data_IF_491728003877
#
_entry.id   IF_491728003877
#
_cell.length_a   1.000
_cell.length_b   1.000
_cell.length_c   1.000
_cell.angle_alpha   90.00
_cell.angle_beta   90.00
_cell.angle_gamma   90.00
#
_symmetry.space_group_name_H-M   'P 1'
#
loop_
_entity.id
_entity.type
_entity.pdbx_description
1 polymer ?
#
# COMPACT_ATOMS: atom_id res chain seq x y z
N UNK A 1 -44.30 -39.32 -28.19
CA UNK A 1 -43.13 -40.46 -26.79
C UNK A 1 -41.55 -39.78 -26.91
N UNK A 2 -41.26 -39.56 -28.32
CA UNK A 2 -39.90 -38.70 -28.58
C UNK A 2 -39.10 -37.33 -27.78
N UNK A 3 -40.03 -36.48 -27.29
CA UNK A 3 -40.08 -35.60 -26.78
C UNK A 3 -39.98 -35.55 -25.05
N UNK A 4 -40.60 -36.79 -24.34
CA UNK A 4 -40.65 -36.77 -23.25
C UNK A 4 -39.09 -37.54 -22.90
N UNK A 5 -38.38 -38.35 -23.90
CA UNK A 5 -37.53 -38.85 -23.70
C UNK A 5 -36.48 -37.71 -23.30
N UNK A 6 -36.14 -36.79 -24.55
CA UNK A 6 -35.14 -36.01 -24.89
C UNK A 6 -34.96 -35.06 -23.96
N UNK A 7 -36.50 -34.79 -22.94
CA UNK A 7 -36.57 -33.84 -21.68
C UNK A 7 -35.55 -34.74 -20.55
N UNK A 8 -35.84 -36.05 -20.43
CA UNK A 8 -35.62 -37.07 -19.52
C UNK A 8 -34.21 -37.18 -19.57
N UNK A 9 -33.56 -37.21 -20.71
CA UNK A 9 -32.02 -37.37 -20.62
C UNK A 9 -31.19 -36.07 -20.72
N UNK A 10 -31.89 -34.69 -21.09
CA UNK A 10 -31.33 -33.20 -20.48
C UNK A 10 -31.48 -32.82 -19.09
N UNK A 11 -32.55 -33.62 -18.32
CA UNK A 11 -32.74 -33.59 -16.93
C UNK A 11 -31.53 -34.62 -16.16
N UNK A 12 -31.62 -35.59 -16.51
CA UNK A 12 -29.99 -36.51 -16.09
C UNK A 12 -28.74 -36.12 -16.13
N UNK A 13 -28.57 -35.58 -17.59
CA UNK A 13 -27.55 -34.67 -17.67
C UNK A 13 -27.28 -33.41 -16.80
N UNK A 14 -28.27 -32.43 -16.63
CA UNK A 14 -28.06 -31.76 -15.57
C UNK A 14 -27.82 -32.02 -14.16
N UNK A 15 -28.77 -32.99 -14.07
CA UNK A 15 -28.54 -33.64 -12.80
C UNK A 15 -27.12 -33.84 -12.13
N UNK A 16 -26.37 -34.78 -13.21
CA UNK A 16 -25.17 -35.45 -13.35
C UNK A 16 -24.18 -34.40 -13.33
N UNK A 17 -23.95 -32.36 -13.85
CA UNK A 17 -23.35 -31.78 -13.64
C UNK A 17 -23.31 -31.15 -12.35
N UNK A 18 -24.76 -30.62 -11.52
CA UNK A 18 -24.79 -30.89 -10.38
C UNK A 18 -24.33 -31.45 -9.54
N UNK A 19 -24.38 -32.54 -9.59
CA UNK A 19 -23.47 -33.65 -8.39
C UNK A 19 -22.55 -33.79 -8.90
N UNK A 20 -21.67 -33.94 -9.99
CA UNK A 20 -20.39 -33.39 -9.87
C UNK A 20 -20.06 -31.88 -9.65
N UNK A 21 -20.40 -30.96 -9.75
CA UNK A 21 -20.17 -29.50 -8.73
C UNK A 21 -20.33 -29.56 -7.38
N UNK A 22 -21.17 -29.76 -7.04
CA UNK A 22 -21.31 -30.72 -5.37
C UNK A 22 -20.12 -31.82 -4.61
N UNK A 23 -19.62 -32.34 -5.54
CA UNK A 23 -18.73 -33.37 -4.94
C UNK A 23 -17.32 -32.17 -5.50
N UNK A 24 -16.85 -31.50 -6.42
CA UNK A 24 -15.91 -30.79 -6.09
C UNK A 24 -15.88 -29.71 -5.21
N UNK A 25 -17.21 -29.41 -4.65
CA UNK A 25 -17.31 -28.23 -4.08
C UNK A 25 -16.87 -28.57 -2.30
N UNK A 26 -17.48 -29.92 -2.35
CA UNK A 26 -17.71 -30.55 -0.95
C UNK A 26 -15.88 -31.05 -1.04
N UNK A 27 -14.99 -31.70 -1.93
CA UNK A 27 -13.70 -31.86 -1.82
C UNK A 27 -12.95 -30.59 -1.31
N UNK A 28 -13.82 -29.68 -1.67
CA UNK A 28 -12.56 -28.01 -1.77
C UNK A 28 -12.47 -27.86 -0.46
N UNK A 29 -14.10 -28.09 0.13
CA UNK A 29 -14.46 -27.52 1.34
C UNK A 29 -13.68 -28.29 2.44
N UNK A 30 -13.75 -29.28 2.29
CA UNK A 30 -12.93 -31.14 3.38
C UNK A 30 -12.07 -30.55 3.24
N UNK A 31 -10.77 -30.04 1.76
CA UNK A 31 -9.81 -30.13 1.63
C UNK A 31 -9.29 -28.36 2.37
N UNK A 32 -9.67 -27.49 2.50
CA UNK A 32 -9.68 -26.58 3.42
C UNK A 32 -10.08 -26.59 5.08
N UNK A 33 -11.08 -27.78 5.26
CA UNK A 33 -11.29 -28.42 6.89
C UNK A 33 -9.74 -29.63 7.08
N UNK A 34 -8.74 -30.10 6.16
CA UNK A 34 -7.90 -30.94 6.30
C UNK A 34 -6.29 -29.95 6.42
N UNK A 35 -5.99 -29.35 6.31
CA UNK A 35 -4.83 -28.41 6.96
C UNK A 35 -5.10 -28.30 8.62
N UNK A 36 -5.27 -28.85 9.50
CA UNK A 36 -4.66 -28.96 11.10
C UNK A 36 -3.51 -29.80 11.08
N UNK A 37 -2.08 -29.72 10.56
CA UNK A 37 -1.06 -30.55 11.09
C UNK A 37 -0.44 -29.18 12.03
N UNK A 38 0.03 -30.33 13.67
CA UNK A 38 0.58 -29.79 14.50
C UNK A 38 2.13 -29.26 13.93
N UNK A 39 2.49 -28.06 14.21
CA UNK A 39 3.49 -28.19 13.72
C UNK A 39 4.62 -28.03 15.03
N UNK A 40 5.22 -28.55 15.51
CA UNK A 40 6.22 -28.68 16.40
C UNK A 40 7.41 -28.01 16.16
N UNK A 41 7.78 -26.73 16.60
CA UNK A 41 8.49 -25.82 16.52
C UNK A 41 9.87 -25.95 17.50
N UNK A 42 10.79 -26.09 17.17
CA UNK A 42 12.19 -25.63 18.05
C UNK A 42 12.03 -24.43 19.27
N UNK A 43 12.64 -24.82 20.11
CA UNK A 43 12.26 -23.47 21.57
C UNK A 43 13.27 -22.04 20.90
N UNK A 44 12.21 -21.27 21.40
CA UNK A 44 12.96 -20.09 20.82
C UNK A 44 13.98 -19.34 21.63
N UNK A 45 14.97 -19.37 21.39
CA UNK A 45 16.23 -18.47 22.07
C UNK A 45 15.88 -17.49 23.22
N UNK A 46 16.45 -17.10 23.85
CA UNK A 46 16.09 -16.84 25.42
C UNK A 46 16.91 -14.85 24.46
N UNK A 47 15.65 -13.63 24.78
CA UNK A 47 16.38 -12.65 24.40
C UNK A 47 17.48 -12.34 25.12
N UNK A 48 18.23 -11.67 24.92
CA UNK A 48 19.19 -10.73 25.62
C UNK A 48 18.81 -9.81 25.37
N UNK A 49 19.51 -8.01 26.88
CA UNK A 49 18.69 -7.25 26.68
C UNK A 49 19.96 -6.62 25.79
N UNK A 50 20.01 -5.03 25.27
CA UNK A 50 21.18 -4.10 25.17
C UNK A 50 20.89 -4.19 23.38
N UNK A 51 19.88 -4.28 23.04
CA UNK A 51 19.89 -2.94 21.57
C UNK A 51 18.68 -2.05 22.18
N UNK A 52 18.96 -0.55 22.13
CA UNK A 52 18.21 0.56 22.47
C UNK A 52 17.39 0.48 21.07
N UNK A 53 17.13 1.69 20.94
CA UNK A 53 16.07 1.78 20.53
C UNK A 53 16.11 1.61 18.12
N UNK A 54 16.88 0.74 18.08
CA UNK A 54 17.10 0.48 16.62
C UNK A 54 15.85 -1.10 16.35
N UNK A 55 15.41 -1.48 17.48
CA UNK A 55 14.40 -2.54 17.14
C UNK A 55 12.83 -2.07 16.89
N UNK A 56 13.12 -0.26 16.91
CA UNK A 56 11.89 -0.07 16.28
C UNK A 56 11.93 -0.01 14.46
N UNK A 57 13.33 -0.09 14.05
CA UNK A 57 13.20 -0.11 12.73
C UNK A 57 12.79 -1.61 12.57
N UNK A 58 11.79 -2.36 12.70
CA UNK A 58 11.67 -3.76 13.01
C UNK A 58 11.99 -4.72 11.50
N UNK A 59 11.39 -6.20 11.47
CA UNK A 59 11.51 -6.45 10.22
C UNK A 59 10.94 -6.72 9.10
N UNK A 60 9.67 -5.53 8.98
CA UNK A 60 8.76 -4.70 8.25
C UNK A 60 8.43 -4.12 8.26
N UNK A 61 9.19 -3.20 6.90
CA UNK A 61 9.20 -1.57 7.01
C UNK A 61 7.66 -0.98 6.58
N UNK A 62 6.34 -2.12 5.97
CA UNK A 62 5.78 -1.54 5.91
C UNK A 62 5.04 -0.94 7.48
N UNK A 63 5.32 -1.12 8.77
CA UNK A 63 5.01 -0.89 10.00
C UNK A 63 5.86 0.49 10.35
N UNK A 64 6.64 0.75 9.39
CA UNK A 64 7.50 2.00 9.39
C UNK A 64 6.87 3.53 8.97
N UNK A 65 5.93 2.98 7.77
CA UNK A 65 5.36 3.94 7.21
C UNK A 65 3.91 3.80 7.42
N UNK A 66 3.67 2.85 8.39
CA UNK A 66 2.11 2.88 8.90
C UNK A 66 2.30 3.49 10.44
N UNK A 67 3.67 3.52 11.11
CA UNK A 67 3.85 4.86 12.04
C UNK A 67 3.91 6.05 11.73
N UNK A 68 4.31 6.29 10.43
CA UNK A 68 4.30 7.59 9.69
C UNK A 68 2.85 8.37 9.77
N UNK A 69 2.03 7.45 8.91
CA UNK A 69 0.77 7.51 8.78
C UNK A 69 0.11 7.77 9.54
N UNK A 70 0.20 6.85 10.87
CA UNK A 70 -0.44 6.83 12.49
C UNK A 70 -0.27 8.30 13.25
N UNK A 71 1.43 8.65 12.73
CA UNK A 71 1.61 9.85 13.64
C UNK A 71 1.23 10.94 12.94
N UNK A 72 1.58 11.68 11.88
CA UNK A 72 0.07 12.29 11.04
C UNK A 72 -1.33 12.39 11.32
N UNK A 73 -1.65 10.99 10.90
CA UNK A 73 -2.98 10.75 11.02
C UNK A 73 -3.58 11.03 12.47
N UNK A 74 -2.85 10.86 13.45
CA UNK A 74 -3.73 10.02 14.63
C UNK A 74 -2.85 11.08 16.31
N UNK A 75 -1.53 11.87 15.87
CA UNK A 75 -0.79 12.66 16.49
C UNK A 75 0.16 11.49 17.70
N UNK A 76 0.06 9.89 17.32
CA UNK A 76 1.06 8.83 18.02
C UNK A 76 0.86 7.39 16.74
N UNK A 77 2.18 7.33 16.90
CA UNK A 77 2.14 5.63 16.55
C UNK A 77 1.32 4.62 17.44
N UNK A 78 1.13 3.36 17.08
CA UNK A 78 0.90 2.59 17.79
C UNK A 78 2.01 1.30 18.18
N UNK A 79 2.92 1.38 17.90
CA UNK A 79 4.06 1.00 17.87
C UNK A 79 4.96 0.11 18.94
N UNK A 80 4.95 1.62 20.32
CA UNK A 80 5.31 1.11 21.55
C UNK A 80 3.61 0.51 22.38
N UNK A 81 4.46 -0.28 23.70
CA UNK A 81 3.46 -0.38 24.17
C UNK A 81 2.60 -1.20 24.35
N UNK A 82 2.51 -2.08 22.91
CA UNK A 82 1.68 -3.51 22.74
C UNK A 82 0.72 -2.98 22.25
N UNK A 83 0.15 -1.89 22.31
CA UNK A 83 -1.24 -1.06 21.84
C UNK A 83 -1.57 -1.87 20.50
N UNK A 84 -0.71 -1.97 19.36
CA UNK A 84 -0.41 -2.24 18.11
C UNK A 84 -0.94 -3.63 18.30
N UNK A 85 -0.66 -4.57 18.41
CA UNK A 85 -1.18 -5.91 18.60
C UNK A 85 -2.85 -6.22 19.57
N UNK A 86 -2.92 -5.30 20.87
CA UNK A 86 -4.40 -5.40 21.37
C UNK A 86 -5.37 -4.66 20.77
N UNK A 87 -4.98 -3.67 19.73
CA UNK A 87 -6.09 -3.68 18.61
C UNK A 87 -6.48 -4.38 17.37
N UNK A 88 -5.07 -4.91 17.48
CA UNK A 88 -5.43 -6.14 16.02
C UNK A 88 -5.35 -5.21 14.72
N UNK A 89 -4.01 -3.92 14.68
CA UNK A 89 -4.06 -3.33 13.73
C UNK A 89 -3.87 -3.33 12.52
N UNK A 90 -2.71 -4.49 12.43
CA UNK A 90 -2.38 -5.52 10.66
C UNK A 90 -3.41 -5.78 10.36
N UNK A 91 -3.61 -6.83 11.37
CA UNK A 91 -5.22 -7.76 10.58
C UNK A 91 -6.11 -6.89 10.12
N UNK A 92 -6.46 -6.03 11.06
CA UNK A 92 -7.38 -4.91 10.13
C UNK A 92 -7.20 -4.12 9.04
N UNK A 93 -6.26 -3.89 8.72
CA UNK A 93 -5.86 -3.42 7.36
C UNK A 93 -5.36 -4.15 6.32
N UNK A 94 -4.94 -5.60 6.80
CA UNK A 94 -4.97 -6.56 5.68
C UNK A 94 -6.13 -6.97 5.19
N UNK A 95 -7.24 -7.26 6.26
CA UNK A 95 -8.28 -7.52 6.41
C UNK A 95 -9.16 -6.73 4.91
N UNK A 96 -9.27 -4.84 5.40
CA UNK A 96 -9.42 -4.22 4.53
C UNK A 96 -9.29 -4.20 3.52
N UNK A 97 -8.03 -4.33 3.45
CA UNK A 97 -7.13 -4.30 1.61
C UNK A 97 -8.06 -5.64 0.88
N UNK A 98 -8.32 -6.77 1.83
CA UNK A 98 -8.46 -7.77 0.90
C UNK A 98 -10.37 -8.10 0.65
N UNK A 99 -10.93 -7.01 1.72
CA UNK A 99 -12.27 -6.85 1.37
C UNK A 99 -12.51 -5.82 0.39
N UNK A 100 -11.75 -4.45 -0.01
CA UNK A 100 -11.65 -3.67 -0.93
C UNK A 100 -11.56 -4.33 -2.25
N UNK A 101 -10.13 -4.90 -2.30
CA UNK A 101 -9.51 -5.72 -3.18
C UNK A 101 -10.22 -7.23 -3.69
N UNK A 102 -11.26 -7.27 -3.13
CA UNK A 102 -11.83 -8.80 -3.21
C UNK A 102 -13.16 -8.58 -3.87
N UNK A 103 -13.03 -9.80 -5.20
CA UNK A 103 -14.12 -10.06 -6.21
C UNK A 103 -16.02 -10.31 -5.07
N UNK A 104 -16.27 -9.00 -5.48
CA UNK A 104 -18.11 -9.09 -5.33
C UNK A 104 -18.75 -9.44 -6.30
N UNK A 105 -19.50 -10.38 -6.17
CA UNK A 105 -20.51 -11.48 -7.04
C UNK A 105 -21.33 -10.44 -7.27
N UNK A 106 -21.94 -9.32 -6.19
CA UNK A 106 -23.38 -8.43 -6.26
C UNK A 106 -22.59 -7.56 -7.91
N UNK A 107 -21.25 -7.30 -7.50
CA UNK A 107 -20.74 -5.84 -8.21
C UNK A 107 -20.99 -6.40 -9.86
N UNK A 108 -21.17 -7.40 -10.02
CA UNK A 108 -21.08 -8.29 -11.96
C UNK A 108 -22.17 -8.49 -11.77
N UNK A 109 -23.07 -9.17 -11.08
CA UNK A 109 -24.23 -9.44 -10.82
C UNK A 109 -25.38 -8.79 -9.92
N UNK A 110 -25.89 -7.71 -9.54
CA UNK A 110 -26.51 -7.34 -9.10
C UNK A 110 -27.43 -8.45 -8.32
N UNK A 111 -28.25 -9.21 -9.17
CA UNK A 111 -29.55 -10.34 -9.06
C UNK A 111 -28.70 -11.44 -7.73
N UNK A 112 -27.80 -10.78 -7.62
CA UNK A 112 -26.48 -12.60 -6.80
C UNK A 112 -25.76 -12.00 -5.54
N UNK A 113 -26.68 -10.42 -5.06
CA UNK A 113 -25.89 -9.74 -3.97
C UNK A 113 -26.30 -10.37 -2.78
N UNK A 114 -27.47 -11.36 -2.53
CA UNK A 114 -27.36 -12.16 -1.31
C UNK A 114 -26.44 -13.58 -1.08
N UNK A 115 -25.55 -13.11 -2.11
CA UNK A 115 -24.24 -14.08 -2.06
C UNK A 115 -23.57 -13.35 -0.82
N UNK A 116 -23.52 -12.37 -0.85
CA UNK A 116 -22.43 -11.51 0.04
C UNK A 116 -23.13 -12.22 1.84
N UNK A 117 -24.45 -12.46 1.87
CA UNK A 117 -24.56 -13.41 3.06
C UNK A 117 -24.16 -14.49 3.63
N UNK A 118 -24.29 -15.40 2.63
CA UNK A 118 -23.58 -16.40 2.32
C UNK A 118 -22.17 -16.90 2.62
N UNK A 119 -21.15 -15.84 2.03
CA UNK A 119 -19.98 -16.34 1.66
C UNK A 119 -19.02 -15.72 3.03
N UNK A 120 -20.03 -14.87 3.53
CA UNK A 120 -19.56 -14.29 5.21
C UNK A 120 -18.83 -12.92 4.97
N UNK A 121 -19.09 -12.42 3.63
CA UNK A 121 -18.34 -11.18 2.98
C UNK A 121 -19.09 -9.93 4.17
N UNK A 122 -20.41 -9.86 4.08
CA UNK A 122 -20.80 -9.00 4.44
C UNK A 122 -21.16 -9.08 6.28
N UNK A 123 -20.29 -9.50 6.54
CA UNK A 123 -20.29 -9.67 8.01
C UNK A 123 -18.76 -9.29 8.70
N UNK A 124 -17.99 -10.28 7.98
CA UNK A 124 -16.37 -9.35 7.53
C UNK A 124 -16.53 -7.96 7.41
N UNK A 125 -17.12 -7.61 6.52
CA UNK A 125 -16.96 -6.00 6.22
C UNK A 125 -17.84 -5.05 7.63
N UNK A 126 -18.92 -5.77 8.09
CA UNK A 126 -19.25 -4.70 9.14
C UNK A 126 -18.58 -5.01 10.54
N UNK A 127 -18.03 -5.99 10.51
CA UNK A 127 -16.83 -6.67 12.13
C UNK A 127 -15.38 -5.65 11.37
N UNK A 128 -15.27 -5.08 10.58
CA UNK A 128 -14.06 -4.04 10.15
C UNK A 128 -14.72 -2.95 10.55
N UNK A 129 -15.53 -2.41 9.64
CA UNK A 129 -16.11 -1.06 10.21
C UNK A 129 -16.23 -0.68 11.16
N UNK A 130 -16.72 -2.20 12.45
CA UNK A 130 -17.38 -1.60 13.45
C UNK A 130 -16.05 -1.37 14.75
N UNK A 131 -14.96 -2.13 14.21
CA UNK A 131 -13.66 -1.69 14.53
C UNK A 131 -13.18 -0.97 14.68
N UNK A 132 -13.00 -0.15 13.51
CA UNK A 132 -12.59 1.23 12.92
C UNK A 132 -13.25 2.15 13.70
N UNK A 133 -14.61 2.16 13.55
CA UNK A 133 -15.43 2.88 14.20
C UNK A 133 -15.61 3.40 15.68
N UNK A 134 -14.87 1.96 16.27
CA UNK A 134 -14.65 2.02 17.59
C UNK A 134 -13.66 3.13 18.02
N UNK A 135 -12.76 2.20 17.46
CA UNK A 135 -11.12 3.50 17.32
C UNK A 135 -10.92 4.28 17.28
N UNK A 136 -11.49 4.36 15.87
CA UNK A 136 -11.62 6.68 15.49
C UNK A 136 -12.82 7.36 16.93
N UNK A 137 -13.70 6.66 17.12
CA UNK A 137 -14.21 7.21 18.41
C UNK A 137 -13.53 7.54 19.61
N UNK A 138 -12.55 6.50 19.74
CA UNK A 138 -11.76 6.35 20.94
C UNK A 138 -10.19 7.60 20.98
N UNK A 139 -10.25 7.36 19.59
CA UNK A 139 -9.04 8.76 19.03
C UNK A 139 -9.54 9.95 19.22
N UNK A 140 -11.19 10.31 18.68
CA UNK A 140 -12.02 11.81 18.70
C UNK A 140 -11.62 12.33 20.27
N UNK A 141 -12.47 11.32 20.66
CA UNK A 141 -12.47 11.47 22.17
C UNK A 141 -11.26 11.89 22.98
N UNK A 142 -10.36 11.25 22.64
CA UNK A 142 -9.02 12.09 23.63
C UNK A 142 -8.63 13.48 22.56
N UNK A 143 -8.57 13.57 21.70
CA UNK A 143 -7.93 14.97 20.88
C UNK A 143 -9.28 16.22 21.23
N UNK A 144 -10.44 15.59 21.25
CA UNK A 144 -11.20 16.56 22.40
C UNK A 144 -11.83 16.77 23.86
N UNK A 145 -10.57 15.81 24.34
CA UNK A 145 -9.99 16.13 25.41
C UNK A 145 -9.20 17.21 25.72
N UNK A 146 -10.01 18.23 27.10
CA UNK A 146 -9.82 19.64 27.35
C UNK A 146 -8.31 19.32 28.28
N UNK A 147 -8.08 18.02 28.90
CA UNK A 147 -6.51 17.94 29.38
C UNK A 147 -5.75 17.22 28.56
N UNK A 148 -6.02 17.09 27.68
CA UNK A 148 -4.99 16.64 26.74
C UNK A 148 -3.72 17.93 26.75
N UNK A 149 -2.15 17.49 27.01
CA UNK A 149 -1.40 18.72 26.43
C UNK A 149 -1.28 18.91 25.03
N UNK A 150 -1.18 20.64 25.14
CA UNK A 150 -0.95 21.14 24.04
C UNK A 150 0.02 20.85 23.08
N UNK A 151 -0.10 19.98 22.23
CA UNK A 151 0.54 19.52 21.02
C UNK A 151 1.55 20.24 20.63
N UNK A 152 2.62 20.96 20.49
CA UNK A 152 3.78 22.18 19.46
C UNK A 152 2.63 22.26 18.24
N UNK A 153 2.26 20.88 17.33
CA UNK A 153 2.28 20.62 16.20
C UNK A 153 0.84 19.60 16.09
N UNK A 154 -0.13 20.34 15.21
CA UNK A 154 -1.53 19.56 15.41
C UNK A 154 -1.23 18.50 14.13
N UNK A 155 -2.08 17.29 14.46
CA UNK A 155 -2.08 16.72 13.14
C UNK A 155 -3.41 16.49 12.82
N UNK A 156 -3.82 15.81 11.91
CA UNK A 156 -4.77 15.06 11.10
C UNK A 156 -6.22 15.65 12.02
N UNK A 157 -6.16 14.81 12.68
CA UNK A 157 -7.49 14.77 13.68
C UNK A 157 -8.07 16.44 14.22
N UNK A 158 -6.68 17.06 14.77
CA UNK A 158 -6.69 18.48 15.45
C UNK A 158 -7.47 19.29 14.36
N UNK A 159 -6.57 19.32 12.78
CA UNK A 159 -6.94 19.99 12.27
C UNK A 159 -8.56 19.40 11.63
N UNK A 160 -8.90 18.89 11.30
CA UNK A 160 -10.81 18.26 10.97
C UNK A 160 -11.48 18.78 11.87
N UNK A 161 -10.90 18.68 13.48
CA UNK A 161 -11.83 18.85 14.31
C UNK A 161 -12.07 20.89 14.57
N UNK A 162 -10.82 21.47 14.02
CA UNK A 162 -11.19 22.49 14.24
C UNK A 162 -11.67 23.44 12.87
N UNK A 163 -11.80 22.30 11.78
CA UNK A 163 -12.43 23.03 10.46
C UNK A 163 -14.18 22.35 11.10
N UNK A 164 -14.52 21.74 11.77
CA UNK A 164 -16.09 21.03 12.08
C UNK A 164 -16.47 22.26 13.64
N UNK A 165 -15.68 22.85 14.11
CA UNK A 165 -15.80 23.90 15.43
C UNK A 165 -16.00 25.32 14.39
N UNK A 166 -14.81 25.60 13.81
CA UNK A 166 -15.28 27.03 13.04
C UNK A 166 -16.23 27.60 11.75
N UNK A 167 -16.92 25.76 11.53
CA UNK A 167 -17.93 25.87 9.89
C UNK A 167 -18.78 26.67 9.89
N UNK A 168 -18.39 27.82 8.85
CA UNK A 168 -19.73 28.52 8.62
C UNK A 168 -19.92 28.57 6.54
N UNK A 169 -19.64 27.12 6.21
CA UNK A 169 -19.66 26.79 4.98
C UNK A 169 -21.21 25.71 4.83
N UNK A 170 -21.62 25.99 3.17
CA UNK A 170 -23.25 25.16 3.00
C UNK A 170 -22.82 24.02 3.04
N UNK A 171 -22.05 23.08 3.38
CA UNK A 171 -22.13 21.77 4.00
C UNK A 171 -20.86 21.42 5.22
N UNK A 172 -22.02 21.16 6.23
CA UNK A 172 -20.84 21.10 7.44
C UNK A 172 -20.33 19.59 7.88
N UNK A 173 -19.06 19.53 8.37
CA UNK A 173 -18.26 18.30 8.47
C UNK A 173 -18.83 17.90 9.46
N UNK A 174 -19.34 16.13 9.46
CA UNK A 174 -20.07 15.80 10.44
C UNK A 174 -18.46 14.61 10.78
N UNK A 175 -18.96 14.09 11.95
CA UNK A 175 -18.23 12.87 12.86
C UNK A 175 -17.88 12.00 12.06
N UNK A 176 -18.69 11.43 11.27
CA UNK A 176 -18.85 10.03 10.31
C UNK A 176 -17.32 10.72 8.99
N UNK A 177 -17.97 11.71 8.26
CA UNK A 177 -16.57 12.63 7.41
C UNK A 177 -15.49 12.48 8.15
N UNK A 178 -14.83 13.04 9.15
CA UNK A 178 -13.88 13.23 10.20
C UNK A 178 -13.18 11.67 9.84
N UNK A 179 -13.99 10.99 10.55
CA UNK A 179 -13.55 9.12 10.64
C UNK A 179 -13.46 8.40 9.12
N UNK A 180 -13.98 8.91 8.32
CA UNK A 180 -14.02 8.46 6.81
C UNK A 180 -12.40 9.13 6.29
N UNK A 181 -12.37 10.58 6.46
CA UNK A 181 -10.60 11.38 5.71
C UNK A 181 -9.70 10.62 6.66
N UNK A 182 -10.29 10.24 7.75
CA UNK A 182 -8.67 9.98 8.42
C UNK A 182 -8.28 8.06 8.15
N UNK A 183 -9.67 7.45 8.13
CA UNK A 183 -9.92 6.09 7.32
C UNK A 183 -8.49 5.69 5.88
N UNK A 184 -9.10 6.95 5.28
CA UNK A 184 -8.45 6.99 3.63
C UNK A 184 -7.25 7.25 3.85
N UNK A 185 -7.14 8.18 4.67
CA UNK A 185 -5.39 8.57 4.71
C UNK A 185 -4.64 7.29 5.22
N UNK A 186 -5.03 6.93 6.43
CA UNK A 186 -4.35 5.64 7.39
C UNK A 186 -3.69 4.48 5.97
N UNK A 187 -5.29 4.11 5.89
CA UNK A 187 -5.31 3.13 4.62
C UNK A 187 -4.43 3.14 3.05
N UNK A 188 -4.92 4.20 2.63
CA UNK A 188 -4.17 4.81 1.37
C UNK A 188 -2.27 5.12 1.48
N UNK A 189 -1.76 5.82 2.79
CA UNK A 189 -0.44 6.47 3.40
C UNK A 189 0.39 4.87 3.01
N UNK A 190 -0.26 3.61 3.97
CA UNK A 190 0.84 2.47 4.12
C UNK A 190 1.24 1.82 3.23
N UNK A 191 0.10 1.09 2.44
CA UNK A 191 0.22 0.03 1.12
C UNK A 191 1.41 0.49 0.69
N UNK A 192 0.84 1.67 -0.06
CA UNK A 192 1.05 2.56 -1.58
C UNK A 192 2.79 3.03 -0.91
N UNK A 193 3.40 3.64 -0.11
CA UNK A 193 4.62 3.67 -0.01
C UNK A 193 5.33 3.00 0.60
N UNK A 194 5.14 1.31 1.10
CA UNK A 194 5.77 0.73 0.90
C UNK A 194 6.38 -0.30 -0.08
N UNK A 195 4.74 -0.13 -0.98
CA UNK A 195 5.56 -0.86 -2.16
C UNK A 195 6.45 -0.20 -3.02
N UNK A 196 5.89 1.25 -3.23
CA UNK A 196 6.86 2.13 -4.31
C UNK A 196 7.96 1.85 -3.90
N UNK A 197 8.75 1.78 -2.38
CA UNK A 197 10.00 1.39 -1.55
C UNK A 197 10.60 -0.11 -1.75
N UNK A 198 10.06 -1.09 -2.11
CA UNK A 198 9.96 -2.33 -1.98
C UNK A 198 10.42 -2.32 -3.71
N UNK A 199 9.91 -1.61 -4.19
CA UNK A 199 10.34 -1.74 -5.87
C UNK A 199 11.21 -1.34 -6.02
N UNK A 200 11.40 0.19 -5.66
CA UNK A 200 12.59 0.79 -5.70
C UNK A 200 13.87 0.45 -5.31
N UNK A 201 14.22 -0.56 -3.87
CA UNK A 201 15.04 -1.43 -3.71
C UNK A 201 15.41 -2.25 -4.26
N UNK A 202 14.16 -3.52 -5.29
CA UNK A 202 14.56 -4.38 -5.69
C UNK A 202 15.40 -3.88 -7.35
N UNK A 203 14.57 -2.58 -7.12
CA UNK A 203 15.40 -2.51 -8.88
C UNK A 203 16.44 -1.64 -8.36
N UNK A 204 16.93 -1.28 -7.65
CA UNK A 204 17.92 -0.32 -7.36
C UNK A 204 19.27 -1.42 -7.23
N UNK A 205 18.56 -2.91 -6.51
CA UNK A 205 19.71 -3.79 -6.43
C UNK A 205 19.83 -4.66 -7.76
N UNK A 206 18.67 -4.75 -8.40
CA UNK A 206 19.20 -5.23 -10.02
C UNK A 206 19.82 -4.38 -10.89
N UNK A 207 20.10 -2.97 -10.29
CA UNK A 207 21.21 -1.93 -11.27
C UNK A 207 21.89 -1.21 -10.59
N UNK A 208 23.05 -2.03 -9.94
CA UNK A 208 23.62 -1.58 -9.62
C UNK A 208 24.61 -0.14 -9.82
N UNK A 209 24.69 0.39 -10.98
CA UNK A 209 25.25 1.26 -11.57
C UNK A 209 24.17 2.18 -11.17
N UNK A 210 23.26 2.26 -11.34
CA UNK A 210 21.47 2.99 -10.71
C UNK A 210 21.98 3.53 -9.12
N UNK A 211 22.29 2.24 -8.76
CA UNK A 211 22.41 2.05 -6.94
C UNK A 211 23.35 3.14 -6.82
N UNK A 212 24.45 2.93 -7.42
CA UNK A 212 25.95 3.88 -6.93
C UNK A 212 25.63 5.35 -7.21
N UNK A 213 25.11 5.95 -8.20
CA UNK A 213 25.07 6.67 -8.94
C UNK A 213 24.31 7.63 -7.34
N UNK A 214 22.59 7.22 -7.37
CA UNK A 214 21.40 7.49 -6.36
C UNK A 214 22.70 7.89 -5.05
N UNK A 215 23.38 6.55 -4.56
CA UNK A 215 24.21 6.52 -3.42
C UNK A 215 25.11 7.77 -3.44
N UNK A 216 25.76 7.42 -4.66
CA UNK A 216 27.07 9.07 -5.10
C UNK A 216 25.72 10.46 -4.78
N UNK A 217 25.05 10.44 -4.86
CA UNK A 217 24.29 11.92 -5.38
C UNK A 217 23.54 12.65 -3.44
N UNK A 218 22.97 11.03 -3.27
CA UNK A 218 22.58 11.61 -1.54
C UNK A 218 23.77 11.84 -0.61
N UNK A 219 25.09 10.97 -0.78
CA UNK A 219 26.01 10.99 0.29
C UNK A 219 26.83 12.69 0.09
N UNK A 220 26.89 12.90 -1.55
CA UNK A 220 27.64 14.28 -2.11
C UNK A 220 26.73 15.41 -1.32
N UNK A 221 25.36 15.06 -0.97
CA UNK A 221 24.61 16.43 -0.40
C UNK A 221 24.52 16.54 1.07
N UNK A 222 24.42 15.27 1.53
CA UNK A 222 24.23 15.34 3.00
C UNK A 222 25.38 15.40 3.93
N UNK A 223 26.45 14.55 2.88
CA UNK A 223 27.62 15.16 3.53
C UNK A 223 27.70 14.08 4.56
N UNK A 224 28.32 14.94 5.81
CA UNK A 224 29.21 13.98 7.21
C UNK A 224 27.57 13.65 8.04
N UNK A 225 26.70 14.58 7.89
CA UNK A 225 25.12 14.30 8.56
C UNK A 225 24.90 13.01 8.58
N UNK A 226 24.04 12.43 9.52
CA UNK A 226 23.77 11.03 9.45
C UNK A 226 22.20 10.97 9.49
N UNK A 227 21.28 12.17 8.94
CA UNK A 227 20.12 11.87 8.73
C UNK A 227 19.94 13.06 7.43
N UNK A 228 19.00 12.45 6.72
CA UNK A 228 18.46 12.84 5.23
C UNK A 228 17.84 13.98 5.65
N UNK A 229 17.51 15.50 5.84
CA UNK A 229 16.55 16.01 6.01
C UNK A 229 15.48 16.67 4.66
N UNK A 230 14.54 16.96 5.28
CA UNK A 230 13.28 17.89 4.31
C UNK A 230 13.73 18.80 3.10
N UNK A 231 14.90 19.69 3.89
CA UNK A 231 15.16 20.83 3.01
C UNK A 231 16.37 19.90 2.25
N UNK A 232 16.71 18.25 2.53
CA UNK A 232 17.84 17.96 1.21
C UNK A 232 17.07 18.05 -0.35
N UNK A 233 15.63 17.01 -0.08
CA UNK A 233 14.39 16.97 -1.10
C UNK A 233 15.05 17.43 -2.54
N UNK A 234 15.14 19.06 -2.29
CA UNK A 234 15.13 19.27 -3.29
C UNK A 234 16.42 19.81 -4.52
N UNK A 235 17.48 19.16 -3.71
CA UNK A 235 19.01 18.69 -4.66
C UNK A 235 19.01 17.36 -4.95
N UNK A 236 18.51 16.76 -4.67
CA UNK A 236 18.17 15.48 -4.68
C UNK A 236 17.70 14.83 -6.53
N UNK A 237 18.10 15.47 -7.32
CA UNK A 237 17.44 15.55 -8.76
C UNK A 237 17.28 13.74 -9.09
N UNK A 238 18.79 13.04 -9.41
CA UNK A 238 18.79 12.17 -9.52
C UNK A 238 17.56 10.66 -8.70
N UNK A 239 17.96 11.17 -7.37
CA UNK A 239 16.85 10.69 -6.63
C UNK A 239 15.23 10.71 -7.31
N UNK A 240 14.56 11.95 -7.51
CA UNK A 240 13.55 11.92 -7.92
C UNK A 240 12.98 11.29 -9.27
N UNK A 241 14.30 11.24 -10.05
CA UNK A 241 14.55 10.78 -11.45
C UNK A 241 14.16 9.06 -11.07
N UNK A 242 14.79 8.67 -10.30
CA UNK A 242 14.39 7.30 -9.48
C UNK A 242 13.38 7.06 -9.51
N UNK A 243 12.52 7.79 -8.77
CA UNK A 243 11.33 7.56 -8.13
C UNK A 243 10.59 7.68 -9.01
N UNK A 244 10.68 8.45 -9.99
CA UNK A 244 9.76 9.11 -11.53
C UNK A 244 9.45 7.90 -12.19
N UNK A 245 10.82 6.42 -12.18
CA UNK A 245 11.01 5.56 -12.74
C UNK A 245 10.60 4.25 -12.48
N UNK A 246 10.58 4.23 -10.78
CA UNK A 246 9.61 3.36 -10.09
C UNK A 246 8.50 3.60 -10.42
N UNK A 247 7.72 4.63 -10.37
CA UNK A 247 6.23 4.73 -10.50
C UNK A 247 5.55 4.26 -11.61
N UNK A 248 6.60 4.92 -12.86
CA UNK A 248 6.44 4.25 -14.31
C UNK A 248 6.30 2.78 -14.94
N UNK A 249 7.19 1.83 -13.93
CA UNK A 249 7.62 0.83 -13.95
C UNK A 249 6.37 -0.10 -13.00
N UNK A 250 6.53 0.21 -11.73
CA UNK A 250 5.91 -0.16 -10.61
C UNK A 250 4.82 0.29 -9.88
N UNK A 251 3.51 1.20 -10.45
CA UNK A 251 2.97 1.85 -10.19
C UNK A 251 2.07 1.23 -9.17
N UNK A 252 1.91 1.57 -7.84
CA UNK A 252 1.29 1.22 -6.41
C UNK A 252 -0.23 0.33 -6.78
N UNK A 253 -0.85 1.03 -7.30
CA UNK A 253 -2.37 0.69 -7.96
C UNK A 253 -2.38 0.71 -9.52
N UNK A 254 -2.05 -0.60 -10.70
CA UNK A 254 -1.83 -0.14 -11.80
C UNK A 254 -3.04 -0.06 -12.80
N UNK A 255 -4.10 -0.15 -12.13
CA UNK A 255 -5.77 0.18 -12.67
C UNK A 255 -6.34 1.14 -11.94
N UNK A 256 -5.94 1.92 -11.32
CA UNK A 256 -6.09 3.46 -10.56
C UNK A 256 -7.56 2.57 -9.88
N UNK A 257 -7.83 4.42 -8.92
CA UNK A 257 -9.56 3.99 -8.52
C UNK A 257 -10.24 3.98 -9.96
N UNK A 258 -11.85 3.38 -9.62
CA UNK A 258 -12.89 2.64 -10.69
C UNK A 258 -13.23 4.24 -10.70
N UNK A 259 -13.39 4.64 -11.51
CA UNK A 259 -14.25 5.60 -12.26
C UNK A 259 -15.78 5.68 -12.30
N UNK A 260 -16.96 6.55 -12.23
CA UNK A 260 -17.97 6.07 -12.83
C UNK A 260 -18.26 6.92 -13.49
N UNK A 261 -19.14 6.96 -15.10
CA UNK A 261 -20.44 7.95 -15.38
C UNK A 261 -21.23 8.74 -14.66
N UNK A 262 -21.27 9.44 -14.58
CA UNK A 262 -22.07 10.21 -14.12
C UNK A 262 -24.01 10.25 -15.00
N UNK A 263 -23.43 10.24 -16.16
CA UNK A 263 -24.63 10.68 -17.37
C UNK A 263 -23.69 9.86 -18.58
N UNK A 264 -24.66 9.86 -19.82
CA UNK A 264 -24.40 9.23 -20.72
C UNK A 264 -23.21 10.00 -21.80
N UNK A 265 -22.20 9.87 -21.97
CA UNK A 265 -20.86 10.68 -22.26
C UNK A 265 -20.03 9.89 -23.69
N UNK A 266 -19.78 10.64 -24.86
CA UNK A 266 -19.19 10.32 -25.81
C UNK A 266 -17.79 10.58 -25.59
N UNK A 267 -17.26 9.60 -25.95
CA UNK A 267 -15.77 9.58 -25.28
C UNK A 267 -15.01 9.04 -27.45
N UNK A 268 -14.54 9.50 -27.73
CA UNK A 268 -13.48 9.28 -28.92
C UNK A 268 -14.54 8.48 -30.14
N UNK A 269 -15.92 9.09 -30.15
CA UNK A 269 -16.95 8.55 -31.14
C UNK A 269 -17.75 7.75 -30.19
N UNK A 270 -17.04 7.05 -29.28
CA UNK A 270 -18.01 6.10 -28.80
C UNK A 270 -18.76 6.84 -27.62
N UNK A 271 -19.85 6.07 -27.60
CA UNK A 271 -21.47 6.23 -26.76
C UNK A 271 -21.12 5.39 -25.19
N UNK A 272 -21.25 6.14 -24.08
CA UNK A 272 -20.50 5.51 -23.03
C UNK A 272 -22.05 5.69 -21.90
N UNK A 273 -22.89 4.61 -21.76
CA UNK A 273 -24.27 5.09 -21.41
C UNK A 273 -23.71 4.98 -19.75
N UNK A 274 -24.55 6.03 -18.81
CA UNK A 274 -24.39 6.47 -17.45
C UNK A 274 -24.46 5.06 -16.46
N UNK A 275 -23.61 5.14 -15.16
CA UNK A 275 -23.01 4.20 -14.48
C UNK A 275 -22.35 2.98 -15.30
N UNK A 276 -21.71 3.60 -16.30
CA UNK A 276 -20.39 2.48 -16.68
C UNK A 276 -19.09 2.54 -16.01
N UNK A 277 -18.56 1.76 -15.58
CA UNK A 277 -17.67 2.00 -14.81
C UNK A 277 -16.28 1.60 -15.72
N UNK A 278 -15.03 2.25 -15.24
CA UNK A 278 -14.28 2.71 -16.14
C UNK A 278 -13.01 2.27 -15.44
N UNK A 279 -11.65 1.88 -15.37
CA UNK A 279 -10.65 1.18 -14.90
C UNK A 279 -9.24 2.28 -16.11
N UNK A 280 -8.79 3.33 -15.50
CA UNK A 280 -7.29 3.17 -16.43
C UNK A 280 -6.18 2.30 -15.89
N UNK A 281 -5.39 1.66 -16.84
CA UNK A 281 -4.54 0.80 -16.83
C UNK A 281 -3.45 1.73 -17.18
N UNK A 282 -3.16 2.22 -15.93
CA UNK A 282 -1.64 3.03 -15.51
C UNK A 282 -0.42 2.41 -15.65
N UNK A 283 -0.53 1.36 -15.16
CA UNK A 283 0.59 -0.42 -15.70
C UNK A 283 0.80 -0.24 -17.19
N UNK A 284 -0.28 -0.56 -18.11
CA UNK A 284 -0.21 -0.57 -19.44
C UNK A 284 0.11 0.96 -20.49
N UNK A 285 -0.15 1.85 -19.64
CA UNK A 285 0.18 3.27 -19.59
C UNK A 285 1.87 3.51 -19.70
N UNK A 286 2.42 3.14 -18.30
CA UNK A 286 3.54 3.36 -18.22
C UNK A 286 4.44 2.41 -19.02
N UNK A 287 4.04 1.34 -19.46
CA UNK A 287 5.02 0.56 -20.80
C UNK A 287 4.70 0.21 -22.39
N UNK A 288 3.76 1.34 -21.89
CA UNK A 288 3.48 1.98 -23.97
C UNK A 288 4.92 2.21 -24.48
N UNK A 289 4.85 1.56 -25.80
CA UNK A 289 6.35 1.69 -26.80
C UNK A 289 6.19 2.97 -27.37
N UNK A 290 4.52 3.34 -27.88
CA UNK A 290 4.68 4.73 -28.22
C UNK A 290 4.86 5.65 -27.13
N UNK A 291 4.80 5.52 -26.50
CA UNK A 291 5.00 6.98 -25.15
C UNK A 291 6.41 6.59 -24.72
N UNK A 292 6.82 5.65 -24.29
CA UNK A 292 8.32 5.17 -23.83
C UNK A 292 9.45 4.86 -24.68
N UNK A 293 10.39 4.99 -24.88
CA UNK A 293 11.33 4.21 -25.65
C UNK A 293 11.84 2.79 -24.21
N UNK A 294 12.65 1.83 -24.76
CA UNK A 294 12.83 0.81 -24.20
C UNK A 294 11.68 0.59 -22.84
N UNK A 295 10.49 0.01 -23.25
CA UNK A 295 9.55 0.45 -21.69
C UNK A 295 9.29 -0.53 -20.68
N UNK A 296 9.98 -1.79 -21.05
CA UNK A 296 10.55 -2.59 -19.94
C UNK A 296 12.02 -2.42 -19.41
N UNK A 297 12.54 -1.63 -19.41
CA UNK A 297 14.05 -1.33 -18.69
C UNK A 297 13.56 -0.27 -17.69
N UNK A 298 14.60 -0.16 -16.83
CA UNK A 298 14.92 0.48 -15.88
C UNK A 298 15.57 1.53 -15.73
N UNK A 299 15.28 2.62 -16.50
CA UNK A 299 16.19 3.99 -16.91
C UNK A 299 15.67 4.84 -16.46
N UNK A 300 16.06 5.35 -15.13
CA UNK A 300 16.00 6.75 -14.46
C UNK A 300 16.66 7.91 -15.29
N UNK A 301 17.52 7.92 -16.33
CA UNK A 301 18.23 8.91 -16.68
C UNK A 301 17.10 9.59 -17.91
N UNK A 302 16.15 8.82 -18.14
CA UNK A 302 14.42 9.03 -19.31
C UNK A 302 14.39 10.86 -18.76
N UNK A 303 14.01 10.21 -17.22
CA UNK A 303 14.09 11.41 -16.46
C UNK A 303 14.81 12.64 -16.12
N UNK A 304 15.88 12.62 -16.28
CA UNK A 304 17.10 13.64 -16.26
C UNK A 304 16.85 15.28 -17.36
N UNK A 305 16.23 15.74 -16.74
CA UNK A 305 16.28 17.14 -17.91
C UNK A 305 14.49 16.56 -18.72
N UNK A 306 14.23 15.97 -18.61
CA UNK A 306 12.73 16.04 -18.70
C UNK A 306 11.77 16.76 -18.28
N UNK A 307 10.45 16.90 -18.90
CA UNK A 307 9.53 18.10 -18.20
C UNK A 307 8.39 17.03 -17.63
N UNK A 308 8.21 15.52 -18.09
CA UNK A 308 7.47 14.67 -17.49
C UNK A 308 7.26 14.57 -15.89
N UNK A 309 6.25 14.69 -15.08
CA UNK A 309 5.84 15.09 -14.07
C UNK A 309 4.69 13.83 -13.60
N UNK A 310 4.33 13.13 -12.42
CA UNK A 310 3.04 12.41 -12.18
C UNK A 310 1.80 13.30 -11.23
N UNK A 311 2.30 14.54 -11.75
CA UNK A 311 1.11 15.24 -11.25
C UNK A 311 -0.34 15.51 -11.91
N UNK A 312 -0.21 14.83 -12.77
CA UNK A 312 -1.83 14.40 -13.50
C UNK A 312 -1.77 15.14 -15.01
N UNK A 313 -0.98 16.12 -15.08
CA UNK A 313 -0.64 16.97 -16.26
C UNK A 313 -0.34 15.84 -17.90
N UNK A 314 0.65 15.23 -17.14
CA UNK A 314 1.40 14.48 -18.78
C UNK A 314 1.08 12.59 -18.04
N UNK A 315 0.25 12.46 -19.27
CA UNK A 315 -0.63 11.25 -19.01
C UNK A 315 -0.01 9.87 -19.25
N UNK A 316 0.80 9.90 -19.73
CA UNK A 316 2.54 9.13 -20.22
C UNK A 316 2.39 8.41 -18.53
N UNK A 317 2.39 9.41 -17.44
CA UNK A 317 2.68 9.13 -16.35
C UNK A 317 2.22 9.24 -15.39
N UNK A 318 1.04 8.73 -15.00
CA UNK A 318 -0.22 8.76 -14.40
C UNK A 318 0.13 7.96 -12.83
N UNK A 319 0.73 7.44 -12.10
CA UNK A 319 0.72 6.80 -10.98
C UNK A 319 -0.41 6.95 -9.74
N UNK A 320 -0.74 8.27 -9.75
CA UNK A 320 -1.44 9.10 -8.49
C UNK A 320 -3.42 9.37 -9.60
N UNK A 321 -2.88 8.84 -11.01
CA UNK A 321 -4.30 9.32 -11.45
C UNK A 321 -4.01 11.04 -11.80
N UNK A 322 -5.28 11.46 -12.18
CA UNK A 322 -5.63 13.08 -12.95
C UNK A 322 -6.83 13.53 -12.42
N UNK A 323 -7.62 14.98 -12.49
CA UNK A 323 -8.55 15.36 -12.59
C UNK A 323 -9.02 15.33 -11.42
N UNK A 324 -10.31 15.45 -11.30
CA UNK A 324 -11.18 15.59 -9.69
C UNK A 324 -10.76 14.65 -8.86
N UNK A 325 -10.41 13.67 -9.20
CA UNK A 325 -10.44 12.29 -8.10
C UNK A 325 -8.68 12.38 -8.56
N UNK A 326 -7.66 12.74 -8.42
CA UNK A 326 -6.26 12.51 -8.46
C UNK A 326 -5.90 12.72 -7.17
N UNK A 327 -4.97 11.95 -6.89
CA UNK A 327 -4.73 11.21 -5.07
C UNK A 327 -3.96 12.66 -4.31
N UNK A 328 -4.57 12.85 -3.70
CA UNK A 328 -4.99 14.35 -2.63
C UNK A 328 -3.74 13.82 -1.60
N UNK A 329 -3.18 12.98 -1.50
CA UNK A 329 -1.43 12.72 -0.62
C UNK A 329 -0.77 12.71 -1.68
N UNK A 330 -0.80 13.13 -2.60
CA UNK A 330 0.72 13.37 -3.62
C UNK A 330 2.08 13.81 -3.15
N UNK A 331 1.51 14.86 -2.44
CA UNK A 331 3.05 15.79 -2.04
C UNK A 331 3.35 15.05 -0.70
N UNK A 332 2.75 14.47 -0.01
CA UNK A 332 2.67 13.82 1.24
C UNK A 332 3.65 12.29 1.31
N UNK A 333 2.92 11.87 0.39
CA UNK A 333 3.47 10.05 -0.45
C UNK A 333 4.85 10.35 -0.67
N UNK A 334 5.04 11.41 -1.95
CA UNK A 334 6.34 11.82 -2.70
C UNK A 334 7.34 11.84 -1.47
N UNK A 335 7.34 12.84 -0.40
CA UNK A 335 8.15 13.01 0.42
C UNK A 335 8.30 11.91 1.25
N UNK A 336 7.48 11.28 1.51
CA UNK A 336 7.55 10.24 2.57
C UNK A 336 8.35 8.75 1.89
N UNK A 337 8.56 8.65 0.46
CA UNK A 337 9.26 8.10 -0.50
C UNK A 337 10.34 8.42 -0.49
N UNK A 338 10.85 9.56 -0.98
CA UNK A 338 11.60 10.27 -1.39
C UNK A 338 13.03 10.47 0.15
N UNK A 339 12.42 10.93 0.77
CA UNK A 339 13.46 10.44 2.57
C UNK A 339 13.81 9.13 2.99
N UNK A 340 12.55 8.66 2.63
CA UNK A 340 13.28 6.66 3.34
C UNK A 340 14.32 6.29 2.30
N UNK A 341 13.49 6.65 0.64
CA UNK A 341 14.67 5.77 0.43
C UNK A 341 16.36 6.82 -0.12
N UNK A 342 16.47 8.13 -0.20
CA UNK A 342 17.70 8.77 0.12
C UNK A 342 18.33 8.36 1.90
N UNK A 343 17.30 8.18 2.70
CA UNK A 343 17.81 7.50 3.66
C UNK A 343 18.54 6.48 3.95
N UNK A 344 17.95 5.26 3.39
CA UNK A 344 18.43 4.32 3.06
C UNK A 344 19.58 3.78 2.02
N UNK A 345 19.60 4.56 1.29
CA UNK A 345 20.71 4.99 0.39
C UNK A 345 22.26 5.75 0.62
N UNK A 346 21.66 6.75 1.45
CA UNK A 346 22.87 7.25 2.51
C UNK A 346 23.49 6.14 3.67
N UNK A 347 22.40 5.92 4.50
CA UNK A 347 23.59 5.14 5.48
C UNK A 347 23.88 3.75 5.13
N UNK A 348 23.48 3.01 4.12
CA UNK A 348 23.90 1.47 3.91
C UNK A 348 24.31 1.43 2.48
N UNK A 349 25.28 0.49 2.33
CA UNK A 349 25.44 -0.06 0.97
C UNK A 349 24.79 -1.19 1.43
N UNK A 350 24.12 -1.73 0.04
CA UNK A 350 23.25 -3.16 -0.19
C UNK A 350 23.83 -4.14 -0.75
N UNK A 351 23.62 -4.80 -0.59
CA UNK A 351 23.98 -6.51 -1.07
C UNK A 351 23.34 -7.91 -0.87
N UNK A 352 23.00 -8.44 -2.31
CA UNK A 352 22.50 -9.36 -2.13
C UNK A 352 22.95 -10.34 -0.97
N UNK A 353 22.53 -11.58 -0.28
CA UNK A 353 22.96 -12.50 0.12
C UNK A 353 23.51 -13.57 -0.39
N UNK A 354 24.81 -14.09 0.29
CA UNK A 354 25.88 -14.63 -0.38
C UNK A 354 25.33 -15.89 -1.19
N UNK A 355 25.59 -16.27 -2.77
CA UNK A 355 25.36 -17.37 -3.57
C UNK A 355 23.54 -16.50 -3.94
N UNK A 356 23.41 -15.72 -3.93
CA UNK A 356 21.64 -14.90 -4.52
C UNK A 356 22.74 -13.77 -5.24
N UNK A 357 22.12 -13.92 -6.65
CA UNK A 357 22.08 -12.89 -7.63
C UNK A 357 20.98 -12.42 -8.14
N UNK A 358 21.12 -11.16 -8.87
CA UNK A 358 19.53 -10.64 -9.54
C UNK A 358 18.53 -11.56 -10.15
N UNK A 359 18.90 -12.50 -10.83
CA UNK A 359 18.74 -13.22 -11.60
C UNK A 359 17.40 -14.07 -10.51
N UNK A 360 17.78 -14.35 -9.42
CA UNK A 360 17.08 -15.41 -8.50
C UNK A 360 16.28 -14.92 -7.74
N UNK A 361 15.98 -13.35 -7.91
CA UNK A 361 14.96 -12.83 -7.36
C UNK A 361 13.74 -12.71 -8.23
N UNK A 362 12.57 -13.16 -6.92
CA UNK A 362 11.40 -13.39 -8.02
C UNK A 362 10.33 -12.09 -8.11
N UNK A 363 10.53 -11.48 -9.22
CA UNK A 363 9.82 -10.13 -9.48
C UNK A 363 8.47 -10.23 -9.79
N UNK A 364 7.80 -11.83 -9.23
CA UNK A 364 6.35 -11.86 -10.12
C UNK A 364 5.31 -11.02 -8.71
N UNK A 365 4.29 -10.65 -9.65
CA UNK A 365 3.41 -9.95 -9.05
C UNK A 365 2.48 -9.94 -8.53
N UNK A 366 1.55 -10.10 -7.33
CA UNK A 366 0.50 -10.56 -6.96
C UNK A 366 -0.77 -9.13 -7.84
N UNK A 367 -1.26 -9.64 -8.33
CA UNK A 367 -2.66 -8.52 -8.77
C UNK A 367 -3.80 -8.54 -7.92
N UNK A 368 -3.73 -7.42 -7.18
CA UNK A 368 -4.97 -7.07 -6.46
C UNK A 368 -5.21 -5.15 -6.58
N UNK A 369 -5.68 -4.61 -5.56
CA UNK A 369 -6.01 -3.26 -5.65
C UNK A 369 -4.74 -2.60 -5.59
N UNK A 370 -3.71 -3.12 -5.35
CA UNK A 370 -2.34 -2.69 -5.08
C UNK A 370 -1.87 -3.92 -5.35
N UNK A 371 -0.38 -3.49 -6.04
CA UNK A 371 0.62 -4.28 -6.94
C UNK A 371 1.99 -5.17 -6.32
N UNK A 372 1.96 -5.73 -5.04
CA UNK A 372 3.20 -6.56 -4.25
C UNK A 372 4.02 -7.59 -4.64
N UNK A 373 5.21 -7.67 -4.65
CA UNK A 373 6.07 -9.03 -4.77
C UNK A 373 5.27 -10.09 -4.60
N UNK A 374 5.25 -11.20 -4.95
CA UNK A 374 4.79 -12.88 -4.09
C UNK A 374 5.76 -12.80 -3.27
N UNK A 375 7.19 -12.31 -3.16
CA UNK A 375 8.47 -12.34 -1.88
C UNK A 375 8.80 -11.48 -2.08
N UNK A 376 9.08 -11.25 -0.67
CA UNK A 376 9.53 -10.37 0.17
C UNK A 376 11.22 -10.03 -0.66
N UNK A 377 11.91 -8.85 -0.70
CA UNK A 377 13.10 -8.30 -0.74
C UNK A 377 14.33 -8.56 0.84
N UNK A 378 14.78 -9.44 0.34
CA UNK A 378 15.90 -9.92 1.36
C UNK A 378 17.76 -9.33 1.08
N UNK A 379 17.58 -8.50 2.16
CA UNK A 379 19.36 -7.62 1.57
C UNK A 379 20.49 -7.93 2.59
N UNK A 380 21.23 -7.63 2.29
CA UNK A 380 22.27 -7.24 3.94
C UNK A 380 22.34 -5.14 3.49
N UNK A 381 22.00 -5.37 5.00
CA UNK A 381 22.72 -3.95 4.96
C UNK A 381 23.96 -3.59 5.86
N UNK A 382 24.92 -2.85 4.80
CA UNK A 382 26.44 -2.86 5.62
C UNK A 382 25.86 -1.29 5.85
N UNK A 383 26.47 -0.54 7.35
CA UNK A 383 26.60 0.77 7.23
C UNK A 383 27.80 1.62 7.20
N UNK A 384 27.33 2.65 5.92
CA UNK A 384 28.33 3.08 5.29
C UNK A 384 29.29 4.29 6.73
N UNK A 385 28.79 3.82 7.74
CA UNK A 385 29.39 4.74 8.82
C UNK A 385 29.89 4.05 10.26
N UNK A 386 30.67 4.36 10.34
CA UNK A 386 31.22 3.84 11.91
C UNK A 386 29.90 3.66 12.80
N UNK A 387 29.54 2.58 13.69
CA UNK A 387 28.63 2.62 15.01
C UNK A 387 29.67 3.41 15.73
N UNK A 388 29.32 4.37 16.46
CA UNK A 388 29.51 4.91 17.73
C UNK A 388 29.50 3.85 18.94
N UNK A 389 30.60 3.22 19.48
CA UNK A 389 30.69 2.53 20.07
C UNK A 389 31.06 3.83 21.84
N UNK A 390 29.95 4.61 22.19
CA UNK A 390 29.87 5.54 23.12
C UNK A 390 28.89 5.09 24.05
N UNK A 391 29.75 4.51 25.21
CA UNK A 391 28.86 4.43 26.98
C UNK A 391 27.73 3.64 27.05
N UNK A 392 28.36 2.26 26.86
CA UNK A 392 28.13 0.92 27.49
C UNK A 392 28.29 0.91 29.26
N UNK A 393 28.27 1.78 29.55
CA UNK A 393 28.67 1.58 31.01
C UNK A 393 27.13 1.54 32.19
N UNK A 394 26.99 0.93 32.53
CA UNK A 394 25.26 1.07 33.14
C UNK A 394 25.80 1.20 34.67
N UNK A 395 25.33 2.73 35.23
CA UNK A 395 25.48 2.75 36.48
C UNK A 395 24.48 2.38 37.23
N UNK A 396 25.14 1.47 37.93
CA UNK A 396 24.34 0.27 38.89
C UNK A 396 23.00 0.99 39.45
#
# INVERSE_FOLDING_TARGET
MAFFALLKESFQASLLYVSIFLVVLLWYFLKLKSEKRKSNLPPNPPKLPIIGNLHQLGNMPHLSFQCLAERVAFGRDFSAGGEYDRHGFQKTLEEFHVLLGGISIGDFFPSMEFIHNFTGMKSRLQNIFGRYDKLFDQLLAEHQNPKRDKVEHKDLIDVLLDIQKNDSDEIPLTTDNIKAIILDLFAGGTDTTYITLDWGMTELIMNPKVMKRAQAEVRSIVGERRVVLVSDLHQLHYIKAVIKEIFRLHPPAPILAPRESMEEVNIDGYTIPAKTRFYVNAWAIGRDPESWENPDVFEPERFMGSTVDFKGQHFELIPFGAGRRSCPAITFGTASVELALAQLLHSFDWELPHGITAKDLDITEVFGITMHRTADLIVIAKPCFPLDHANDNPKI
#
